data_IF_147924705038
#
_entry.id   IF_147924705038
#
_cell.length_a   1.000
_cell.length_b   1.000
_cell.length_c   1.000
_cell.angle_alpha   90.00
_cell.angle_beta   90.00
_cell.angle_gamma   90.00
#
_symmetry.space_group_name_H-M   'P 1'
#
loop_
_entity.id
_entity.type
_entity.pdbx_description
1 polymer ?
#
# COMPACT_ATOMS: atom_id res chain seq x y z
N UNK A 1 7.04 11.36 -13.74
CA UNK A 1 7.31 9.88 -12.96
C UNK A 1 6.25 9.10 -12.50
N UNK A 2 5.08 10.07 -11.64
CA UNK A 2 4.11 9.38 -11.50
C UNK A 2 3.22 8.65 -12.62
N UNK A 3 3.50 9.44 -13.45
CA UNK A 3 2.78 8.82 -14.78
C UNK A 3 3.05 8.11 -15.36
N UNK A 4 4.71 7.75 -15.71
CA UNK A 4 4.92 6.24 -16.09
C UNK A 4 5.28 5.82 -15.27
N UNK A 5 5.04 5.59 -14.23
CA UNK A 5 5.08 4.78 -13.28
C UNK A 5 3.69 3.72 -12.92
N UNK A 6 2.50 4.58 -12.75
CA UNK A 6 0.78 4.13 -13.25
C UNK A 6 1.19 3.64 -14.81
N UNK A 7 0.96 4.41 -15.55
CA UNK A 7 1.27 3.41 -17.70
C UNK A 7 1.81 2.14 -17.43
N UNK A 8 2.64 1.81 -16.57
CA UNK A 8 3.29 0.47 -16.64
C UNK A 8 2.94 -0.45 -16.35
N UNK A 9 2.38 -1.01 -15.03
CA UNK A 9 1.83 -1.62 -14.14
C UNK A 9 0.21 -2.19 -15.53
N UNK A 10 0.04 -1.38 -16.18
CA UNK A 10 -1.69 -1.65 -17.05
C UNK A 10 -1.34 -2.23 -18.13
N UNK A 11 0.07 -2.34 -18.74
CA UNK A 11 0.72 -2.94 -20.28
C UNK A 11 1.15 -3.90 -20.00
N UNK A 12 1.58 -4.70 -18.92
CA UNK A 12 1.73 -5.72 -18.51
C UNK A 12 1.08 -7.17 -18.68
N UNK A 13 -0.43 -6.88 -18.67
CA UNK A 13 -1.66 -8.17 -18.52
C UNK A 13 -1.70 -8.62 -19.99
N UNK A 14 -0.48 -9.64 -20.23
CA UNK A 14 -0.70 -10.52 -21.34
C UNK A 14 -2.14 -11.49 -21.12
N UNK A 15 -2.52 -11.45 -22.13
CA UNK A 15 -4.33 -12.16 -22.66
C UNK A 15 -3.69 -13.52 -22.77
N UNK A 16 -4.26 -14.32 -21.63
CA UNK A 16 -4.33 -15.63 -21.52
C UNK A 16 -5.95 -16.00 -21.26
N UNK A 17 -6.48 -16.41 -22.30
CA UNK A 17 -8.32 -16.58 -22.25
C UNK A 17 -7.82 -18.16 -21.50
N UNK A 18 -8.93 -18.08 -20.40
CA UNK A 18 -9.20 -19.14 -19.62
C UNK A 18 -10.33 -19.60 -19.94
N UNK A 19 -10.29 -21.06 -20.42
CA UNK A 19 -12.32 -21.74 -21.05
C UNK A 19 -12.55 -22.15 -19.52
N UNK A 20 -13.64 -21.55 -19.25
CA UNK A 20 -14.84 -21.70 -18.23
C UNK A 20 -15.15 -23.43 -18.75
N UNK A 21 -14.94 -24.20 -17.95
CA UNK A 21 -15.50 -25.78 -17.75
C UNK A 21 -16.71 -25.80 -16.87
N UNK A 22 -17.82 -25.03 -16.61
CA UNK A 22 -18.79 -25.73 -15.88
C UNK A 22 -19.61 -26.84 -15.10
N UNK A 23 -19.57 -26.89 -13.59
CA UNK A 23 -20.08 -28.32 -13.47
C UNK A 23 -21.04 -27.75 -12.20
N UNK A 24 -22.66 -27.89 -12.66
CA UNK A 24 -23.52 -27.97 -11.20
C UNK A 24 -23.87 -28.85 -10.84
N UNK A 25 -24.05 -28.73 -9.25
CA UNK A 25 -24.82 -29.44 -8.60
C UNK A 25 -25.73 -28.73 -7.26
N UNK A 26 -26.83 -29.01 -7.64
CA UNK A 26 -28.09 -28.80 -6.93
C UNK A 26 -28.19 -29.18 -5.17
N UNK A 27 -29.12 -28.07 -4.78
CA UNK A 27 -30.52 -28.19 -3.80
C UNK A 27 -30.29 -29.06 -2.77
N UNK A 28 -30.07 -28.91 -1.43
CA UNK A 28 -31.90 -29.15 -0.70
C UNK A 28 -30.96 -28.41 0.94
N UNK A 29 -31.74 -27.41 1.36
CA UNK A 29 -33.51 -27.76 1.63
C UNK A 29 -33.15 -27.59 2.92
N UNK A 30 -34.22 -26.39 4.00
CA UNK A 30 -34.54 -26.32 5.29
C UNK A 30 -33.75 -26.15 6.24
N UNK A 31 -34.13 -24.98 7.10
CA UNK A 31 -35.18 -24.64 8.19
C UNK A 31 -34.57 -23.52 9.65
N UNK A 32 -35.72 -22.73 9.46
CA UNK A 32 -35.10 -21.74 10.43
C UNK A 32 -34.77 -21.82 11.61
N UNK A 33 -34.05 -21.13 12.26
CA UNK A 33 -33.26 -21.06 13.62
C UNK A 33 -33.27 -19.94 14.55
N UNK A 34 -33.84 -19.31 15.47
CA UNK A 34 -34.44 -18.14 15.99
C UNK A 34 -32.76 -17.10 16.43
N UNK A 35 -33.07 -16.07 15.90
CA UNK A 35 -32.04 -14.86 16.67
C UNK A 35 -31.30 -15.33 18.14
N UNK A 36 -30.33 -14.62 18.18
CA UNK A 36 -29.47 -14.62 18.75
C UNK A 36 -29.42 -13.00 18.87
N UNK A 37 -29.29 -12.20 20.11
CA UNK A 37 -28.75 -10.49 19.76
C UNK A 37 -27.46 -10.99 19.82
N UNK A 38 -26.62 -10.39 18.70
CA UNK A 38 -25.53 -10.12 19.22
C UNK A 38 -24.96 -8.80 19.96
N UNK A 39 -24.72 -8.73 21.53
CA UNK A 39 -24.52 -7.89 22.47
C UNK A 39 -23.23 -6.82 21.50
N UNK A 40 -23.84 -5.35 21.46
CA UNK A 40 -22.98 -4.21 20.69
C UNK A 40 -21.59 -4.41 21.73
N UNK A 41 -20.59 -4.40 22.06
CA UNK A 41 -19.28 -4.06 22.71
C UNK A 41 -18.82 -3.07 21.90
N UNK A 42 -19.58 -1.52 22.27
CA UNK A 42 -18.87 -0.83 21.81
C UNK A 42 -17.17 -0.39 21.95
N UNK A 43 -16.50 -0.56 21.17
CA UNK A 43 -15.45 -0.64 21.03
C UNK A 43 -14.48 1.05 21.61
N UNK A 44 -14.08 0.73 23.11
CA UNK A 44 -13.85 1.92 23.90
C UNK A 44 -12.86 2.31 22.77
N UNK A 45 -12.65 4.11 22.41
CA UNK A 45 -12.09 4.61 21.76
C UNK A 45 -10.25 4.87 21.85
N UNK A 46 -9.24 3.82 20.95
CA UNK A 46 -8.20 3.42 21.58
C UNK A 46 -7.42 3.91 21.83
N UNK A 47 -6.55 4.34 23.41
CA UNK A 47 -5.76 5.30 23.92
C UNK A 47 -4.55 5.47 23.05
N UNK A 48 -4.33 7.15 23.04
CA UNK A 48 -3.77 7.78 22.41
C UNK A 48 -2.39 7.02 22.77
N UNK A 49 -1.40 6.23 21.88
CA UNK A 49 -0.14 6.24 22.01
C UNK A 49 0.51 7.02 22.99
N UNK A 50 1.25 6.56 23.97
CA UNK A 50 2.33 8.35 24.42
C UNK A 50 3.44 7.74 23.54
N UNK A 51 3.66 9.30 23.26
CA UNK A 51 5.14 8.90 21.95
C UNK A 51 6.47 8.31 23.06
N UNK A 52 6.97 7.33 22.50
CA UNK A 52 8.26 7.47 22.81
C UNK A 52 8.90 7.73 21.97
N UNK A 53 9.97 8.55 21.87
CA UNK A 53 10.95 9.37 21.45
C UNK A 53 11.37 8.96 19.66
N UNK A 54 11.01 8.21 19.06
CA UNK A 54 10.61 7.68 17.64
C UNK A 54 10.01 9.00 17.17
N UNK A 55 8.31 9.57 17.73
CA UNK A 55 7.14 10.30 16.96
C UNK A 55 8.07 11.69 16.76
N UNK A 56 9.07 12.78 17.09
CA UNK A 56 9.62 13.91 17.30
C UNK A 56 10.56 13.35 15.91
N UNK A 57 11.24 12.96 15.85
CA UNK A 57 12.21 12.27 15.04
C UNK A 57 11.22 12.08 13.42
N UNK A 58 10.11 11.51 13.29
CA UNK A 58 9.16 11.25 12.16
C UNK A 58 8.44 12.83 11.94
N UNK A 59 7.97 13.25 12.60
CA UNK A 59 7.75 14.89 12.54
C UNK A 59 9.02 15.74 12.12
N UNK A 60 10.00 15.48 12.76
CA UNK A 60 11.08 16.35 12.20
C UNK A 60 10.98 16.18 10.50
N UNK A 61 11.53 15.04 10.16
CA UNK A 61 11.45 14.26 8.85
C UNK A 61 10.65 15.04 7.92
N UNK A 62 9.15 14.99 8.43
CA UNK A 62 8.18 15.81 7.63
C UNK A 62 8.71 17.19 6.97
N UNK A 63 9.44 18.06 7.84
CA UNK A 63 9.49 19.30 7.69
C UNK A 63 10.60 19.45 6.94
N UNK A 64 11.46 18.24 6.75
CA UNK A 64 12.61 18.46 5.92
C UNK A 64 12.94 18.96 4.40
N UNK A 65 13.82 19.75 4.78
CA UNK A 65 13.99 20.75 2.77
C UNK A 65 14.34 19.71 1.92
N UNK A 66 14.52 18.54 1.61
CA UNK A 66 14.66 17.44 0.79
C UNK A 66 13.11 17.28 0.41
N UNK A 67 12.34 17.19 1.06
CA UNK A 67 10.46 17.06 0.64
C UNK A 67 10.25 18.17 -0.22
N UNK A 68 9.20 17.59 -1.29
CA UNK A 68 9.13 18.89 -1.93
C UNK A 68 7.83 19.67 -1.21
N UNK A 69 7.15 20.60 -1.41
CA UNK A 69 6.18 21.20 -1.00
C UNK A 69 4.62 21.02 -1.58
N UNK A 70 4.99 20.30 -2.65
CA UNK A 70 3.61 18.99 -3.12
C UNK A 70 3.56 18.13 -2.26
N UNK A 71 4.51 17.11 -2.27
CA UNK A 71 4.48 16.17 -0.87
C UNK A 71 4.22 16.25 0.18
N UNK A 72 4.70 17.14 0.89
CA UNK A 72 4.46 17.71 2.07
C UNK A 72 3.00 18.23 1.92
N UNK A 73 2.25 18.74 1.01
CA UNK A 73 0.56 18.73 1.39
C UNK A 73 -0.10 18.21 1.22
N UNK A 74 0.75 16.55 1.28
CA UNK A 74 -0.39 15.30 1.32
C UNK A 74 -0.07 14.61 2.01
N UNK A 75 0.75 15.16 3.14
CA UNK A 75 0.95 14.81 4.68
C UNK A 75 -0.54 14.65 5.46
N UNK A 76 -1.10 15.62 5.02
CA UNK A 76 -2.99 15.94 5.68
C UNK A 76 -4.18 15.17 5.67
N UNK A 77 -3.63 14.16 4.11
CA UNK A 77 -4.16 12.83 3.55
C UNK A 77 -3.39 11.79 4.22
N UNK A 78 -2.41 11.84 4.14
CA UNK A 78 -2.01 10.13 4.81
C UNK A 78 -1.19 9.90 6.04
N UNK A 79 -0.95 11.10 6.50
CA UNK A 79 -1.35 10.57 8.46
C UNK A 79 0.18 10.18 8.50
N UNK A 80 0.98 10.51 8.21
CA UNK A 80 2.29 9.43 8.26
C UNK A 80 3.02 9.14 9.04
N UNK A 81 2.88 10.22 10.28
CA UNK A 81 3.03 9.95 12.17
C UNK A 81 2.02 9.03 12.13
N UNK A 82 0.72 9.04 12.30
CA UNK A 82 -0.29 8.26 13.10
C UNK A 82 -0.21 6.87 12.26
N UNK A 83 -0.03 6.73 11.04
CA UNK A 83 0.41 5.73 10.36
C UNK A 83 1.68 4.66 11.13
N UNK A 84 2.45 5.26 10.55
CA UNK A 84 3.78 4.48 10.89
C UNK A 84 3.84 4.08 12.67
N UNK A 85 3.58 5.34 13.86
CA UNK A 85 2.86 4.91 14.86
C UNK A 85 2.18 3.66 14.66
N UNK A 86 0.85 3.39 14.06
CA UNK A 86 0.04 2.38 14.20
C UNK A 86 0.58 0.94 13.99
N UNK A 87 1.34 0.97 12.79
CA UNK A 87 2.27 -0.36 12.52
C UNK A 87 3.44 -0.14 13.47
N UNK A 88 4.04 0.16 14.70
CA UNK A 88 4.37 0.46 15.38
C UNK A 88 6.27 0.61 14.74
N UNK A 89 6.45 1.49 13.81
CA UNK A 89 7.88 1.96 13.74
C UNK A 89 8.40 2.45 14.73
N UNK A 90 9.71 2.12 15.12
CA UNK A 90 10.62 2.40 16.39
C UNK A 90 11.54 2.13 15.67
N UNK A 91 13.06 3.52 16.40
CA UNK A 91 13.94 3.55 16.40
C UNK A 91 15.17 2.20 16.16
N UNK A 92 15.48 1.55 15.59
CA UNK A 92 17.03 0.40 14.62
C UNK A 92 16.22 -0.81 14.38
N UNK A 93 15.21 -0.61 14.00
CA UNK A 93 14.37 -1.61 13.09
C UNK A 93 14.67 -1.49 11.50
N UNK A 94 14.61 -3.00 11.03
CA UNK A 94 15.17 -3.18 9.49
C UNK A 94 13.71 -3.03 9.10
N UNK A 95 12.98 -3.02 7.88
CA UNK A 95 12.07 -2.31 7.14
C UNK A 95 12.17 -2.33 5.87
N UNK A 96 11.26 -2.93 5.41
CA UNK A 96 10.98 -3.38 3.87
C UNK A 96 9.92 -2.29 3.41
N UNK A 97 10.02 -1.53 2.09
CA UNK A 97 9.24 -1.14 1.67
C UNK A 97 8.90 -1.83 0.12
N UNK A 98 7.69 -1.95 -0.04
CA UNK A 98 7.79 -2.37 -1.29
C UNK A 98 6.95 -1.13 -2.17
N UNK A 99 7.42 -1.69 -3.82
CA UNK A 99 7.48 -0.14 -5.01
C UNK A 99 7.34 1.13 -4.24
N UNK A 100 8.24 1.59 -4.03
CA UNK A 100 8.45 3.31 -3.11
C UNK A 100 7.92 3.78 -4.16
N UNK A 101 7.81 3.37 -5.24
CA UNK A 101 6.84 4.47 -6.11
C UNK A 101 8.34 5.73 -6.34
N UNK A 102 7.79 6.73 -6.82
CA UNK A 102 8.85 8.50 -6.42
C UNK A 102 9.42 8.30 -4.77
N UNK A 103 9.24 7.60 -4.05
CA UNK A 103 10.02 7.66 -2.93
C UNK A 103 9.25 8.30 -1.91
N UNK A 104 7.81 8.72 -1.80
CA UNK A 104 7.24 9.48 -0.64
C UNK A 104 7.51 9.02 0.90
N UNK A 105 7.22 7.92 0.81
CA UNK A 105 7.33 7.22 1.91
C UNK A 105 9.14 6.73 2.04
N UNK A 106 9.76 6.69 1.32
CA UNK A 106 10.83 6.92 1.35
C UNK A 106 11.68 8.21 2.56
N UNK A 107 11.25 9.02 1.46
CA UNK A 107 11.99 10.50 1.93
C UNK A 107 11.67 10.38 3.78
N UNK A 108 10.69 9.91 4.05
CA UNK A 108 10.29 9.76 5.94
C UNK A 108 11.01 8.60 6.04
N UNK A 109 10.97 7.81 5.66
CA UNK A 109 11.91 6.29 6.49
C UNK A 109 13.27 6.21 6.40
N UNK A 110 13.51 6.86 5.05
CA UNK A 110 15.38 6.27 5.02
C UNK A 110 16.20 7.44 5.90
N UNK A 111 15.41 8.97 5.99
CA UNK A 111 16.01 9.67 7.01
C UNK A 111 16.15 9.21 8.51
N UNK A 112 15.06 8.71 9.02
CA UNK A 112 14.72 7.92 10.19
C UNK A 112 15.53 7.16 10.81
N UNK A 113 15.63 6.26 10.05
CA UNK A 113 16.06 4.64 9.74
C UNK A 113 17.99 5.24 9.86
N UNK A 114 18.42 6.08 9.21
CA UNK A 114 19.67 6.49 9.27
C UNK A 114 20.07 7.13 10.55
N UNK A 115 18.86 7.99 11.06
CA UNK A 115 19.51 8.60 12.39
C UNK A 115 19.49 7.87 13.52
N UNK A 116 18.05 6.73 13.71
CA UNK A 116 18.27 5.67 14.29
C UNK A 116 18.83 4.42 14.15
N UNK A 117 19.99 3.87 13.44
CA UNK A 117 20.64 3.11 13.27
C UNK A 117 20.22 1.27 12.54
N UNK A 118 19.02 1.88 12.26
CA UNK A 118 18.24 1.18 11.39
C UNK A 118 18.74 0.59 10.12
N UNK A 119 18.19 0.19 8.82
CA UNK A 119 17.78 -0.13 7.62
C UNK A 119 16.69 -0.34 6.87
N UNK A 120 16.48 0.45 5.73
CA UNK A 120 15.55 -0.06 4.77
C UNK A 120 15.87 -0.68 3.42
N UNK A 121 15.46 -1.69 3.28
CA UNK A 121 15.36 -2.30 1.90
C UNK A 121 13.98 -1.51 1.35
N UNK A 122 13.91 -1.30 -0.08
CA UNK A 122 13.22 -1.01 -1.25
C UNK A 122 13.43 -1.85 -2.03
N UNK A 123 12.35 -2.94 -1.88
CA UNK A 123 11.78 -3.33 -3.07
C UNK A 123 11.10 -3.12 -3.84
N UNK A 124 11.94 -2.39 -4.68
CA UNK A 124 11.39 -1.37 -6.41
C UNK A 124 10.71 -2.37 -7.35
N UNK A 125 10.21 -2.11 -8.32
CA UNK A 125 9.94 -2.86 -10.01
C UNK A 125 11.14 -3.76 -9.86
N UNK A 126 10.34 -4.83 -10.13
CA UNK A 126 11.74 -5.44 -11.35
C UNK A 126 11.90 -5.26 -12.59
N UNK A 127 12.97 -4.95 -12.95
CA UNK A 127 13.74 -4.33 -14.13
C UNK A 127 13.48 -5.31 -15.10
N UNK A 128 12.22 -5.52 -16.26
CA UNK A 128 12.03 -5.89 -17.21
C UNK A 128 11.91 -5.57 -18.71
N UNK A 129 12.02 -3.98 -18.44
CA UNK A 129 12.06 -3.34 -19.61
C UNK A 129 12.52 -2.10 -19.41
N UNK A 130 12.90 -1.05 -20.56
CA UNK A 130 13.94 -0.14 -20.27
C UNK A 130 12.99 1.16 -19.45
N UNK A 131 12.01 1.15 -20.10
CA UNK A 131 10.96 1.79 -18.69
C UNK A 131 11.28 1.81 -17.17
N UNK A 132 10.88 0.74 -16.74
CA UNK A 132 11.05 -0.11 -15.46
C UNK A 132 12.71 -0.10 -14.91
N UNK A 133 13.25 0.07 -15.71
CA UNK A 133 14.75 0.08 -15.67
C UNK A 133 15.13 1.72 -15.17
N UNK A 134 15.06 2.38 -16.14
CA UNK A 134 15.24 4.10 -16.13
C UNK A 134 14.27 4.31 -14.58
N UNK A 135 12.82 3.81 -14.07
CA UNK A 135 13.12 4.29 -12.76
C UNK A 135 13.24 4.26 -11.91
N UNK A 136 13.91 2.46 -11.85
CA UNK A 136 14.61 2.17 -10.57
C UNK A 136 15.80 2.96 -10.65
N UNK A 137 16.54 3.07 -11.64
CA UNK A 137 17.93 3.76 -11.89
C UNK A 137 17.58 5.10 -11.63
N UNK A 138 16.68 5.94 -11.73
CA UNK A 138 16.50 7.35 -11.31
C UNK A 138 16.24 7.40 -9.65
N UNK A 139 15.42 6.46 -9.36
CA UNK A 139 15.69 6.19 -7.68
C UNK A 139 16.84 5.91 -6.93
N UNK A 140 17.56 4.88 -7.48
CA UNK A 140 19.04 5.06 -7.10
C UNK A 140 19.60 5.93 -7.23
N UNK A 141 20.07 6.92 -8.02
CA UNK A 141 20.30 7.88 -8.36
C UNK A 141 20.41 8.93 -7.30
N UNK A 142 18.91 8.93 -7.07
CA UNK A 142 18.33 10.00 -5.79
C UNK A 142 18.99 9.82 -4.44
N UNK A 143 18.79 8.21 -3.90
CA UNK A 143 19.60 8.16 -2.73
C UNK A 143 20.69 8.32 -3.04
N UNK A 144 21.33 7.80 -3.74
CA UNK A 144 23.09 8.38 -4.15
C UNK A 144 23.32 9.90 -3.90
N UNK A 145 22.59 10.75 -4.60
CA UNK A 145 22.92 11.96 -4.23
C UNK A 145 22.56 12.56 -3.50
N UNK A 146 21.94 12.30 -1.73
CA UNK A 146 22.14 12.29 -0.47
C UNK A 146 22.45 11.22 0.76
N UNK A 147 23.54 10.47 0.23
CA UNK A 147 23.79 9.82 1.37
C UNK A 147 23.82 9.80 2.88
N UNK A 148 24.09 11.00 2.82
CA UNK A 148 24.03 11.25 4.31
C UNK A 148 22.71 11.73 5.09
N UNK A 149 21.90 11.57 4.01
CA UNK A 149 20.91 11.75 4.34
C UNK A 149 19.78 10.05 4.46
N UNK A 150 19.89 9.70 3.45
CA UNK A 150 19.40 8.69 3.34
C UNK A 150 20.10 7.16 4.08
N UNK A 151 21.01 7.87 4.34
CA UNK A 151 21.72 6.29 5.45
C UNK A 151 22.22 5.33 4.33
N UNK A 152 21.33 3.86 5.11
CA UNK A 152 21.61 2.64 4.34
C UNK A 152 20.18 2.10 4.01
N UNK A 153 20.24 2.36 2.83
CA UNK A 153 19.32 1.71 1.58
C UNK A 153 19.03 0.68 0.67
N UNK A 154 19.20 -0.34 0.73
CA UNK A 154 19.25 -1.45 0.21
C UNK A 154 18.18 -1.48 -1.11
N UNK A 155 18.54 -1.29 -2.28
CA UNK A 155 17.36 -1.41 -3.79
C UNK A 155 17.61 -2.52 -3.93
N UNK A 156 16.01 -3.79 -3.59
CA UNK A 156 15.98 -4.94 -4.42
C UNK A 156 14.86 -4.54 -4.87
N UNK A 157 14.30 -5.91 -5.72
CA UNK A 157 13.55 -5.85 -6.71
C UNK A 157 12.27 -7.02 -6.52
N UNK A 158 11.13 -6.30 -6.40
CA UNK A 158 9.92 -7.19 -6.54
C UNK A 158 8.80 -7.31 -7.91
N UNK A 159 8.51 -8.73 -8.09
CA UNK A 159 7.99 -8.14 -9.50
C UNK A 159 7.96 -10.08 -9.55
N UNK A 160 7.27 -10.72 -11.02
CA UNK A 160 6.68 -11.56 -11.42
C UNK A 160 8.01 -12.60 -11.40
N UNK A 161 9.13 -12.42 -11.70
CA UNK A 161 10.23 -13.27 -11.07
C UNK A 161 11.58 -13.32 -9.95
N UNK A 162 11.13 -12.06 -9.13
CA UNK A 162 12.41 -11.69 -8.42
C UNK A 162 12.66 -12.51 -7.77
N UNK A 163 13.57 -12.67 -7.16
CA UNK A 163 13.92 -12.62 -5.48
C UNK A 163 13.28 -12.38 -4.47
N UNK A 164 14.26 -12.50 -3.32
CA UNK A 164 13.96 -12.49 -2.21
C UNK A 164 13.62 -10.69 -1.95
N UNK A 165 12.79 -10.00 -0.99
CA UNK A 165 13.10 -8.57 -1.02
C UNK A 165 14.29 -8.02 -0.26
N UNK A 166 14.37 -9.04 1.07
CA UNK A 166 15.04 -9.01 1.86
C UNK A 166 15.27 -10.46 2.48
N UNK A 167 16.62 -10.27 3.53
CA UNK A 167 16.75 -11.67 3.56
C UNK A 167 15.98 -12.49 4.78
N UNK A 168 15.83 -13.74 4.70
CA UNK A 168 14.52 -14.31 5.43
C UNK A 168 14.52 -14.20 7.16
N UNK A 169 13.26 -13.90 7.17
CA UNK A 169 13.44 -13.70 8.76
C UNK A 169 14.19 -12.21 9.37
N UNK A 170 14.29 -10.89 8.83
CA UNK A 170 15.32 -9.88 8.58
C UNK A 170 14.91 -9.17 9.09
N UNK A 171 13.69 -8.93 8.80
CA UNK A 171 12.49 -7.37 8.67
C UNK A 171 11.69 -7.38 10.16
N UNK A 172 11.53 -6.72 10.82
CA UNK A 172 11.15 -5.96 12.03
C UNK A 172 9.75 -5.33 11.37
N UNK A 173 9.12 -4.81 9.96
CA UNK A 173 8.32 -3.91 9.90
C UNK A 173 8.35 -4.27 8.08
N UNK A 174 7.63 -4.61 7.62
CA UNK A 174 7.17 -4.72 5.53
C UNK A 174 5.32 -3.45 5.83
N UNK A 175 6.10 -2.76 4.91
CA UNK A 175 5.18 -1.77 4.01
C UNK A 175 4.40 -1.67 3.00
N UNK A 176 2.80 -2.15 2.63
CA UNK A 176 2.74 -2.07 1.28
C UNK A 176 1.44 -1.07 1.23
N UNK A 177 2.05 -0.19 0.62
CA UNK A 177 1.13 1.61 0.28
C UNK A 177 0.90 1.57 -0.58
N UNK A 178 -0.45 1.51 -1.10
CA UNK A 178 -1.30 1.41 -2.30
C UNK A 178 -0.54 1.19 -3.66
N UNK A 179 -0.28 -0.47 -3.09
CA UNK A 179 0.00 -1.13 -4.68
C UNK A 179 -0.51 -2.58 -4.35
N UNK A 180 -1.62 -2.91 -3.45
CA UNK A 180 -1.90 -4.25 -3.68
C UNK A 180 -2.94 -4.82 -5.23
N UNK A 181 -3.82 -3.24 -5.09
CA UNK A 181 -4.56 -3.09 -6.49
C UNK A 181 -3.54 -3.50 -7.76
N UNK A 182 -2.29 -2.83 -7.62
CA UNK A 182 -1.68 -3.01 -8.84
C UNK A 182 -0.78 -4.41 -9.07
N UNK A 183 -1.12 -5.43 -7.57
CA UNK A 183 0.10 -6.19 -7.70
C UNK A 183 -1.39 -7.17 -8.22
N UNK A 184 -2.60 -7.15 -8.09
CA UNK A 184 -3.92 -7.53 -8.47
C UNK A 184 -3.97 -7.67 -10.04
N UNK A 185 -3.77 -6.58 -10.34
CA UNK A 185 -3.50 -6.53 -11.65
C UNK A 185 -2.75 -7.37 -12.57
N UNK A 186 -1.21 -7.39 -11.43
CA UNK A 186 -0.10 -7.95 -12.32
C UNK A 186 -0.24 -9.69 -11.91
N UNK A 187 -1.31 -9.82 -11.00
CA UNK A 187 -1.30 -11.38 -10.72
C UNK A 187 -0.37 -12.08 -9.82
N UNK A 188 0.48 -10.69 -9.30
CA UNK A 188 1.30 -11.23 -8.15
C UNK A 188 1.09 -10.75 -6.77
N UNK A 189 -0.36 -10.60 -6.32
CA UNK A 189 -0.41 -10.13 -4.87
C UNK A 189 0.02 -11.28 -4.08
N UNK A 190 -0.38 -12.43 -4.49
CA UNK A 190 0.07 -13.79 -2.96
C UNK A 190 1.59 -13.76 -3.05
N UNK A 191 1.66 -13.65 -4.30
CA UNK A 191 3.60 -13.79 -4.38
C UNK A 191 4.07 -12.15 -3.38
N UNK A 192 3.22 -11.32 -2.93
CA UNK A 192 3.89 -10.09 -2.39
C UNK A 192 3.34 -10.45 -0.55
N UNK A 193 2.14 -10.74 -0.23
CA UNK A 193 2.21 -11.46 1.06
C UNK A 193 2.92 -12.68 1.42
N UNK A 194 3.13 -13.36 0.46
CA UNK A 194 4.35 -14.28 0.85
C UNK A 194 6.01 -14.04 1.06
N UNK A 195 5.94 -13.08 -0.02
CA UNK A 195 7.10 -12.57 0.26
C UNK A 195 7.57 -11.49 1.05
N UNK A 196 6.51 -10.78 1.73
CA UNK A 196 6.41 -10.24 2.98
C UNK A 196 6.65 -11.31 4.36
N UNK A 197 6.02 -12.26 4.04
CA UNK A 197 5.69 -13.16 5.10
C UNK A 197 7.32 -13.93 5.01
N UNK A 198 8.13 -14.21 4.53
CA UNK A 198 9.37 -14.81 4.26
C UNK A 198 10.69 -13.63 5.02
N UNK A 199 10.40 -12.34 4.74
CA UNK A 199 11.22 -11.23 5.06
C UNK A 199 10.79 -10.86 6.37
N UNK A 200 9.95 -10.99 6.92
CA UNK A 200 9.48 -10.81 8.58
C UNK A 200 10.00 -12.14 9.26
N UNK A 201 10.61 -10.76 10.27
CA UNK A 201 10.41 -12.09 11.84
C UNK A 201 9.88 -12.64 12.49
N UNK A 202 9.72 -13.47 13.33
CA UNK A 202 8.14 -13.96 14.00
C UNK A 202 8.00 -12.79 14.85
N UNK A 203 6.87 -12.92 14.93
CA UNK A 203 6.38 -11.25 15.86
C UNK A 203 6.18 -10.27 15.04
N UNK A 204 6.98 -9.85 13.64
CA UNK A 204 7.25 -8.79 13.07
C UNK A 204 5.88 -8.59 12.21
N UNK A 205 5.65 -7.02 11.79
CA UNK A 205 4.60 -6.64 11.64
C UNK A 205 4.92 -6.27 10.11
N UNK A 206 3.36 -6.56 9.56
CA UNK A 206 2.83 -6.31 7.90
C UNK A 206 2.00 -5.07 8.01
N UNK A 207 2.54 -3.92 7.92
CA UNK A 207 1.79 -2.68 7.57
C UNK A 207 1.13 -2.57 6.07
N UNK A 208 -0.78 -2.34 5.86
CA UNK A 208 -1.20 -2.46 4.60
C UNK A 208 -2.15 -1.09 4.93
N UNK A 209 -1.64 0.02 3.39
CA UNK A 209 -2.44 1.12 3.69
C UNK A 209 -2.83 0.93 1.88
N UNK A 210 -4.37 0.88 1.79
CA UNK A 210 -4.42 0.44 0.54
C UNK A 210 -6.14 1.03 0.16
N UNK A 211 -6.34 1.35 -0.74
CA UNK A 211 -8.01 2.27 -1.71
C UNK A 211 -8.36 0.79 -1.12
N UNK A 212 -9.73 2.21 -0.45
CA UNK A 212 -10.71 0.79 0.22
C UNK A 212 -12.00 0.90 -0.28
N UNK A 213 -12.30 -0.25 -1.11
CA UNK A 213 -13.37 -0.37 -1.93
C UNK A 213 -15.08 -0.23 -1.24
N UNK A 214 -15.92 0.13 -1.50
CA UNK A 214 -17.17 -0.02 -0.79
C UNK A 214 -17.30 -1.50 -0.90
N UNK A 215 -17.69 -1.60 0.98
CA UNK A 215 -18.11 -3.01 1.52
C UNK A 215 -19.23 -3.29 0.82
N UNK A 216 -19.04 -5.14 1.13
CA UNK A 216 -20.00 -5.92 0.40
C UNK A 216 -20.15 -5.59 -1.40
N UNK A 217 -19.10 -5.59 -1.91
CA UNK A 217 -19.70 -5.65 -2.78
C UNK A 217 -18.56 -6.44 -3.48
N UNK A 218 -18.83 -7.30 -4.78
CA UNK A 218 -17.60 -8.41 -5.12
C UNK A 218 -16.44 -7.59 -5.42
N UNK A 219 -15.05 -8.71 -5.07
CA UNK A 219 -14.18 -7.65 -5.55
C UNK A 219 -14.09 -8.19 -6.79
N UNK A 220 -13.24 -6.95 -7.83
CA UNK A 220 -12.41 -7.32 -9.01
C UNK A 220 -11.58 -7.49 -8.79
N UNK A 221 -11.06 -8.77 -9.57
CA UNK A 221 -9.77 -9.71 -9.14
C UNK A 221 -8.62 -8.96 -9.65
N UNK A 222 -8.98 -7.86 -10.75
CA UNK A 222 -8.10 -6.76 -11.10
C UNK A 222 -8.00 -5.88 -10.63
N UNK A 223 -9.04 -5.53 -9.77
CA UNK A 223 -8.83 -4.13 -8.89
C UNK A 223 -8.85 -3.04 -9.88
N UNK A 224 -9.40 -2.97 -11.03
CA UNK A 224 -9.43 -1.80 -12.69
C UNK A 224 -9.51 -0.74 -12.25
N UNK A 225 -10.68 -0.22 -11.39
CA UNK A 225 -10.98 0.76 -10.25
C UNK A 225 -9.68 1.64 -9.56
N UNK A 226 -9.01 0.45 -9.04
CA UNK A 226 -8.16 0.96 -8.21
C UNK A 226 -8.35 0.35 -6.67
N UNK A 227 -9.71 0.54 -6.43
CA UNK A 227 -10.25 -0.02 -4.90
C UNK A 227 -10.05 -1.66 -4.72
N UNK A 228 -9.52 -1.75 -3.81
CA UNK A 228 -10.14 -3.26 -2.78
C UNK A 228 -10.66 -3.52 -2.15
N UNK A 229 -11.21 -4.58 -1.43
CA UNK A 229 -12.23 -5.17 -0.47
C UNK A 229 -11.06 -5.09 0.43
N UNK A 230 -11.78 -4.88 1.93
CA UNK A 230 -10.81 -4.87 3.11
C UNK A 230 -10.71 -6.50 3.47
N UNK A 231 -12.17 -7.21 3.29
CA UNK A 231 -12.24 -8.68 3.18
C UNK A 231 -10.82 -9.30 2.55
N UNK A 232 -10.74 -9.19 1.19
CA UNK A 232 -10.19 -9.18 0.25
C UNK A 232 -8.63 -9.41 0.45
N UNK A 233 -8.14 -7.85 0.95
CA UNK A 233 -6.11 -8.15 1.44
C UNK A 233 -6.56 -8.92 2.81
N UNK A 234 -7.60 -9.07 3.28
CA UNK A 234 -7.37 -9.93 4.98
C UNK A 234 -7.27 -11.29 4.53
N UNK A 235 -7.83 -11.73 3.61
CA UNK A 235 -7.55 -12.99 3.09
C UNK A 235 -6.59 -13.56 2.61
N UNK A 236 -5.87 -12.64 1.64
CA UNK A 236 -4.59 -12.97 0.99
C UNK A 236 -3.40 -12.90 2.26
N UNK A 237 -3.60 -12.33 2.96
CA UNK A 237 -3.01 -11.74 4.10
C UNK A 237 -3.04 -13.54 5.26
N UNK A 238 -4.38 -13.91 5.19
CA UNK A 238 -4.63 -15.39 6.23
C UNK A 238 -3.71 -16.47 5.03
N UNK A 239 -4.23 -16.30 3.68
CA UNK A 239 -3.55 -16.98 3.13
C UNK A 239 -1.79 -17.53 2.90
N UNK A 240 -1.21 -16.64 3.49
CA UNK A 240 0.24 -16.05 3.54
C UNK A 240 0.28 -16.74 5.16
N UNK A 241 -0.54 -16.68 5.79
CA UNK A 241 -0.64 -17.15 6.99
C UNK A 241 0.10 -15.78 8.28
N UNK A 242 -0.65 -14.52 7.94
CA UNK A 242 -0.63 -13.81 8.93
C UNK A 242 -1.56 -13.65 9.47
N UNK A 243 -1.92 -13.18 11.08
CA UNK A 243 -2.94 -12.81 11.84
C UNK A 243 -3.41 -11.31 11.82
N UNK A 244 -4.75 -10.55 11.53
CA UNK A 244 -5.55 -9.51 11.72
C UNK A 244 -4.61 -9.30 13.29
N UNK A 245 -4.19 -8.03 13.56
CA UNK A 245 -3.49 -7.77 14.92
C UNK A 245 -4.65 -6.19 15.23
N UNK A 246 -4.57 -5.46 14.13
CA UNK A 246 -5.57 -3.79 14.52
C UNK A 246 -6.26 -3.66 13.01
N UNK A 247 -6.94 -2.93 13.01
CA UNK A 247 -7.51 -2.24 12.16
C UNK A 247 -7.59 -0.24 12.49
N UNK A 248 -7.35 0.41 11.35
CA UNK A 248 -6.86 2.34 12.13
C UNK A 248 -8.33 2.86 10.72
N UNK A 249 -8.85 3.71 11.13
CA UNK A 249 -9.60 4.67 10.50
C UNK A 249 -8.76 5.83 10.22
N UNK A 250 -7.25 5.81 10.36
CA UNK A 250 -6.12 7.03 10.27
C UNK A 250 -6.26 7.76 8.67
N UNK A 251 -6.75 6.50 8.09
CA UNK A 251 -6.48 6.96 6.28
C UNK A 251 -8.19 7.01 5.60
N UNK A 252 -9.50 6.84 6.57
CA UNK A 252 -10.49 7.09 5.89
C UNK A 252 -10.56 8.07 5.60
N UNK A 253 -11.38 8.38 4.41
CA UNK A 253 -12.04 9.31 4.01
C UNK A 253 -13.59 9.40 3.35
N UNK A 254 -14.55 9.83 4.18
CA UNK A 254 -15.99 9.48 3.53
C UNK A 254 -16.62 10.23 2.79
N UNK A 255 -15.40 11.59 1.96
CA UNK A 255 -15.98 12.06 1.14
C UNK A 255 -16.10 10.95 -0.31
N UNK A 256 -14.84 10.16 -0.42
CA UNK A 256 -14.45 9.62 -1.54
C UNK A 256 -15.87 8.48 -1.63
N UNK A 257 -16.60 8.78 -2.80
CA UNK A 257 -17.88 7.87 -3.03
C UNK A 257 -17.64 6.40 -3.91
N UNK A 258 -16.51 6.21 -4.55
CA UNK A 258 -15.50 5.53 -5.13
C UNK A 258 -16.43 5.10 -6.48
N UNK A 259 -17.04 6.33 -7.07
CA UNK A 259 -17.70 5.80 -8.49
C UNK A 259 -17.27 6.70 -9.80
N UNK A 260 -15.81 7.35 -9.09
CA UNK A 260 -15.29 7.87 -10.30
C UNK A 260 -15.19 7.43 -11.69
N UNK A 261 -15.01 8.26 -12.75
CA UNK A 261 -15.00 8.01 -13.78
C UNK A 261 -14.02 6.68 -14.61
N UNK A 262 -12.40 7.36 -13.82
CA UNK A 262 -11.71 6.55 -14.14
C UNK A 262 -10.66 5.94 -12.88
N UNK A 263 -11.89 5.83 -11.95
CA UNK A 263 -11.57 4.95 -10.48
C UNK A 263 -11.06 6.01 -9.59
N UNK A 264 -10.37 5.38 -8.47
CA UNK A 264 -9.14 6.20 -8.01
C UNK A 264 -8.58 7.11 -8.23
N UNK A 265 -7.86 6.65 -9.54
CA UNK A 265 -7.03 8.14 -10.55
C UNK A 265 -7.44 9.16 -10.76
N UNK A 266 -8.88 9.01 -10.57
CA UNK A 266 -9.87 10.67 -10.99
C UNK A 266 -9.51 11.46 -9.62
N UNK A 267 -9.24 10.89 -8.66
CA UNK A 267 -8.88 11.92 -7.54
C UNK A 267 -7.56 12.37 -7.61
N UNK A 268 -7.54 13.62 -6.53
CA UNK A 268 -5.09 13.55 -6.19
C UNK A 268 -5.11 12.47 -6.08
N UNK A 269 -3.71 12.29 -5.62
CA UNK A 269 -3.08 13.36 -6.46
C UNK A 269 -3.07 13.06 -8.07
N UNK A 270 -3.55 12.05 -8.76
CA UNK A 270 -3.03 11.96 -10.16
C UNK A 270 -3.89 12.76 -11.22
N UNK A 271 -5.03 12.93 -10.53
CA UNK A 271 -6.26 13.87 -11.48
C UNK A 271 -6.51 12.85 -12.98
N UNK A 272 -6.81 12.32 -13.33
CA UNK A 272 -6.99 11.31 -14.36
C UNK A 272 -8.59 11.83 -15.04
N UNK A 273 -8.76 12.41 -16.30
CA UNK A 273 -9.62 13.13 -17.22
C UNK A 273 -9.88 12.44 -18.39
N UNK A 274 -9.18 11.35 -18.62
CA UNK A 274 -9.38 10.26 -19.36
C UNK A 274 -8.61 8.63 -18.99
N UNK A 275 -9.32 7.75 -19.91
CA UNK A 275 -9.16 6.69 -19.45
C UNK A 275 -7.25 6.52 -19.54
N UNK A 276 -6.44 5.52 -18.67
CA UNK A 276 -5.34 5.84 -19.15
C UNK A 276 -4.62 5.67 -20.57
N UNK A 277 -3.39 6.43 -20.51
CA UNK A 277 -3.08 6.07 -22.38
C UNK A 277 -3.78 6.77 -23.28
N UNK A 278 -4.93 7.43 -22.65
CA UNK A 278 -5.22 9.02 -23.49
C UNK A 278 -5.21 9.81 -23.41
N UNK A 279 -5.21 10.58 -24.52
CA UNK A 279 -4.99 12.26 -24.15
C UNK A 279 -5.74 12.96 -23.21
N UNK A 280 -5.37 13.94 -22.01
CA UNK A 280 -6.76 14.28 -21.07
C UNK A 280 -7.74 15.29 -21.92
N UNK A 281 -9.07 14.87 -21.34
CA UNK A 281 -10.10 15.82 -21.67
C UNK A 281 -10.41 16.92 -21.79
N UNK A 282 -10.33 17.99 -22.80
CA UNK A 282 -10.64 19.40 -22.37
C UNK A 282 -11.65 19.27 -21.97
N UNK A 283 -11.70 20.39 -20.75
CA UNK A 283 -12.94 21.06 -20.15
C UNK A 283 -13.43 20.01 -19.20
N UNK A 284 -12.76 18.50 -18.71
CA UNK A 284 -12.80 17.64 -17.51
C UNK A 284 -12.91 18.68 -16.47
N UNK A 285 -14.32 18.55 -15.77
CA UNK A 285 -14.35 19.44 -14.38
C UNK A 285 -13.73 18.55 -13.14
N UNK A 286 -12.52 18.91 -12.56
CA UNK A 286 -11.74 18.82 -11.49
C UNK A 286 -12.63 18.97 -9.76
N UNK A 287 -13.22 20.18 -10.31
CA UNK A 287 -13.26 20.52 -8.90
C UNK A 287 -13.95 19.92 -7.82
N UNK A 288 -15.08 18.58 -8.43
CA UNK A 288 -15.34 18.19 -7.52
C UNK A 288 -14.68 16.85 -6.78
N UNK A 289 -13.75 16.31 -7.58
CA UNK A 289 -12.50 15.60 -7.25
C UNK A 289 -11.69 15.88 -6.46
N UNK A 290 -11.16 17.31 -6.63
CA UNK A 290 -10.39 17.60 -5.59
C UNK A 290 -10.98 18.37 -4.14
N UNK A 291 -12.20 19.02 -4.35
CA UNK A 291 -13.07 18.75 -3.14
C UNK A 291 -13.26 17.55 -2.36
N UNK A 292 -13.02 16.16 -2.53
CA UNK A 292 -13.05 15.27 -2.38
C UNK A 292 -11.29 14.82 -1.42
N UNK A 293 -10.45 15.06 -2.12
CA UNK A 293 -8.84 14.92 -2.22
C UNK A 293 -8.80 13.59 -2.56
N UNK A 294 -7.75 13.32 -1.84
CA UNK A 294 -7.13 11.90 -1.46
C UNK A 294 -8.00 10.76 -1.35
N UNK A 295 -8.11 9.56 -2.32
CA UNK A 295 -8.85 8.67 -1.48
C UNK A 295 -9.03 7.72 -0.17
N UNK A 296 -10.22 7.17 -0.13
CA UNK A 296 -10.50 6.57 1.08
C UNK A 296 -9.66 5.63 1.52
N UNK A 297 -9.14 5.28 2.48
CA UNK A 297 -7.96 3.81 2.70
C UNK A 297 -8.30 3.47 3.66
N UNK A 298 -8.43 1.76 3.55
CA UNK A 298 -8.28 0.73 5.20
C UNK A 298 -6.76 1.46 5.31
N UNK A 299 -6.63 1.04 6.59
CA UNK A 299 -5.44 0.94 7.48
C UNK A 299 -5.19 -0.75 8.39
N UNK A 300 -4.52 -1.31 7.92
CA UNK A 300 -4.39 -2.74 8.58
C UNK A 300 -3.04 -2.84 9.03
N UNK A 301 -3.12 -3.58 10.36
CA UNK A 301 -1.76 -4.10 10.93
C UNK A 301 -2.08 -5.82 10.91
N UNK A 302 -0.86 -6.09 10.74
CA UNK A 302 -0.89 -7.56 10.65
C UNK A 302 0.06 -8.25 10.96
N UNK A 303 -0.02 -9.23 11.68
CA UNK A 303 1.34 -9.97 12.60
C UNK A 303 2.01 -11.43 12.07
N UNK A 304 3.12 -11.40 11.79
CA UNK A 304 3.26 -12.83 11.71
C UNK A 304 3.87 -13.55 12.86
N UNK A 305 2.59 -14.41 13.14
CA UNK A 305 3.10 -15.22 14.17
C UNK A 305 4.62 -15.90 14.72
N UNK A 306 4.14 -15.99 16.05
CA UNK A 306 5.89 -16.37 16.41
C UNK A 306 5.95 -18.25 16.68
#
# INVERSE_FOLDING_TARGET
LSEEFMSLVASGASRRLFLAGGIGLALAGCGPDKGEKAADAGAAPAAKPKARGGADTIAGNLAGDWRSAADKARDAWRHPVESLAFWGLAPGMTVVEFWPGAGWYTDILAPYLAQTKGKLYAANLQPTDETTTRIVEAYKARLAAKPKLYGEVEVTAFGPTSGPVAPDGSADLVLFLRNLHNWMAAGIADKAFKAAFAALKPGGVLGIEEHRATPGKVQDVLAADGYVQTAFALQLAQEAGFKLAAQSEINANPKDTKDHPFGVWTLPPTRLSAPRGQPPQPGFDHSKYDAIGESDRMTLKLVKPT
#
